data_IF_427485821819
#
_entry.id   IF_427485821819
#
_cell.length_a   1.000
_cell.length_b   1.000
_cell.length_c   1.000
_cell.angle_alpha   90.00
_cell.angle_beta   90.00
_cell.angle_gamma   90.00
#
_symmetry.space_group_name_H-M   'P 1'
#
loop_
_entity.id
_entity.type
_entity.pdbx_description
1 polymer ?
#
# COMPACT_ATOMS: atom_id res chain seq x y z
N UNK A 1 -45.60 -4.75 7.67
CA UNK A 1 -43.90 -5.09 7.27
C UNK A 1 -43.34 -6.25 6.42
N UNK A 2 -43.30 -5.07 5.38
CA UNK A 2 -42.56 -6.12 4.33
C UNK A 2 -41.98 -5.19 3.07
N UNK A 3 -40.89 -4.90 3.26
CA UNK A 3 -40.47 -4.17 2.77
C UNK A 3 -38.70 -4.17 2.92
N UNK A 4 -37.96 -4.06 3.82
CA UNK A 4 -36.63 -4.68 4.43
C UNK A 4 -35.24 -5.07 3.89
N UNK A 5 -36.49 -6.52 3.15
CA UNK A 5 -35.51 -7.71 3.01
C UNK A 5 -34.40 -6.77 1.62
N UNK A 6 -34.83 -6.62 0.55
CA UNK A 6 -34.21 -6.08 -0.65
C UNK A 6 -33.14 -5.35 -0.38
N UNK A 7 -33.25 -4.45 0.80
CA UNK A 7 -31.99 -3.36 0.90
C UNK A 7 -31.28 -4.16 1.68
N UNK A 8 -30.95 -5.21 2.36
CA UNK A 8 -30.15 -5.54 3.14
C UNK A 8 -29.29 -6.47 1.38
N UNK A 9 -29.88 -7.08 0.93
CA UNK A 9 -29.26 -8.04 -0.41
C UNK A 9 -28.39 -6.87 -1.35
N UNK A 10 -28.76 -5.74 -1.36
CA UNK A 10 -28.21 -5.07 -2.56
C UNK A 10 -27.38 -3.88 -1.77
N UNK A 11 -27.17 -3.87 -0.22
CA UNK A 11 -25.82 -3.60 0.52
C UNK A 11 -24.84 -4.34 0.15
N UNK A 12 -25.30 -5.54 0.75
CA UNK A 12 -23.90 -6.08 0.79
C UNK A 12 -23.23 -6.83 -0.89
N UNK A 13 -24.20 -6.60 -1.68
CA UNK A 13 -23.62 -6.89 -3.04
C UNK A 13 -22.82 -5.64 -3.47
N UNK A 14 -23.28 -4.27 -3.17
CA UNK A 14 -22.61 -2.78 -3.45
C UNK A 14 -20.97 -2.87 -2.29
N UNK A 15 -20.89 -3.61 -1.30
CA UNK A 15 -19.65 -3.91 -0.07
C UNK A 15 -18.54 -4.75 -0.95
N UNK A 16 -19.12 -5.91 -1.72
CA UNK A 16 -18.46 -6.62 -1.84
C UNK A 16 -18.08 -6.30 -3.39
N UNK A 17 -18.40 -5.45 -4.20
CA UNK A 17 -18.32 -5.18 -5.49
C UNK A 17 -17.37 -4.03 -5.34
N UNK A 18 -16.79 -2.98 -4.43
CA UNK A 18 -15.96 -2.49 -4.09
C UNK A 18 -14.58 -3.07 -3.45
N UNK A 19 -14.52 -3.82 -2.75
CA UNK A 19 -13.39 -4.41 -2.34
C UNK A 19 -12.62 -4.95 -3.48
N UNK A 20 -13.43 -6.07 -4.40
CA UNK A 20 -13.10 -6.64 -5.49
C UNK A 20 -12.67 -5.41 -6.95
N UNK A 21 -13.00 -4.23 -6.85
CA UNK A 21 -12.51 -3.11 -7.76
C UNK A 21 -10.83 -2.74 -7.56
N UNK A 22 -10.53 -2.63 -6.02
CA UNK A 22 -9.83 -1.70 -5.66
C UNK A 22 -8.68 -2.67 -5.63
N UNK A 23 -8.53 -4.16 -5.77
CA UNK A 23 -7.65 -5.02 -5.80
C UNK A 23 -7.48 -5.87 -7.59
N UNK A 24 -8.43 -5.21 -7.53
CA UNK A 24 -8.28 -5.50 -9.52
C UNK A 24 -7.08 -4.26 -10.00
N UNK A 25 -7.79 -3.15 -9.52
CA UNK A 25 -6.95 -1.93 -9.95
C UNK A 25 -5.66 -1.86 -9.51
N UNK A 26 -5.14 -2.60 -8.23
CA UNK A 26 -3.81 -2.72 -7.63
C UNK A 26 -3.01 -3.46 -8.51
N UNK A 27 -3.72 -4.49 -9.15
CA UNK A 27 -3.34 -5.73 -9.72
C UNK A 27 -2.70 -5.03 -11.34
N UNK A 28 -3.77 -4.64 -12.22
CA UNK A 28 -3.57 -3.72 -13.20
C UNK A 28 -2.63 -2.69 -13.51
N UNK A 29 -2.45 -1.98 -12.30
CA UNK A 29 -1.22 -0.73 -12.36
C UNK A 29 0.37 -1.34 -12.29
N UNK A 30 0.53 -2.52 -11.52
CA UNK A 30 1.46 -3.34 -11.45
C UNK A 30 2.62 -3.38 -12.53
N UNK A 31 1.90 -4.40 -13.88
CA UNK A 31 2.53 -4.09 -15.29
C UNK A 31 3.51 -2.78 -15.49
N UNK A 32 2.23 -1.47 -15.75
CA UNK A 32 2.61 -0.11 -15.72
C UNK A 32 3.70 0.10 -15.11
N UNK A 33 4.19 -0.10 -13.83
CA UNK A 33 4.97 0.58 -13.06
C UNK A 33 6.12 -0.58 -13.44
N UNK A 34 6.14 -1.60 -13.53
CA UNK A 34 7.24 -2.41 -13.85
C UNK A 34 7.78 -2.31 -15.32
N UNK A 35 6.87 -1.67 -16.28
CA UNK A 35 7.59 -1.49 -17.66
C UNK A 35 7.79 0.36 -17.58
N UNK A 36 7.68 1.28 -16.70
CA UNK A 36 7.62 2.55 -16.76
C UNK A 36 8.13 3.00 -15.90
N UNK A 37 9.59 3.47 -15.79
CA UNK A 37 10.13 4.03 -14.72
C UNK A 37 10.15 4.95 -14.49
N UNK A 38 9.21 5.98 -15.17
CA UNK A 38 8.69 7.20 -14.88
C UNK A 38 7.22 7.07 -14.18
N UNK A 39 6.27 6.43 -14.18
CA UNK A 39 5.33 6.26 -13.41
C UNK A 39 5.90 5.22 -12.00
N UNK A 40 7.15 4.55 -11.99
CA UNK A 40 7.48 4.50 -10.55
C UNK A 40 8.18 5.89 -9.56
N UNK A 41 8.86 6.50 -10.14
CA UNK A 41 9.13 7.60 -10.14
C UNK A 41 8.26 9.07 -10.17
N UNK A 42 7.21 8.99 -10.21
CA UNK A 42 6.01 9.76 -9.93
C UNK A 42 5.36 9.03 -8.98
N UNK A 43 5.27 8.31 -8.06
CA UNK A 43 4.34 7.52 -7.28
C UNK A 43 5.34 7.51 -6.00
N UNK A 44 6.97 7.63 -6.12
CA UNK A 44 7.83 8.03 -5.06
C UNK A 44 7.74 9.37 -4.70
N UNK A 45 7.32 10.03 -5.63
CA UNK A 45 7.26 11.50 -5.58
C UNK A 45 6.07 11.68 -4.99
N UNK A 46 5.30 11.13 -5.01
CA UNK A 46 3.69 10.96 -4.72
C UNK A 46 4.06 10.68 -2.62
N UNK A 47 4.31 9.97 -2.70
CA UNK A 47 4.96 9.06 -1.22
C UNK A 47 5.52 10.23 -0.66
N UNK A 48 6.57 10.54 -1.19
CA UNK A 48 7.76 11.55 -0.56
C UNK A 48 6.72 13.03 -0.26
N UNK A 49 5.72 13.76 -1.19
CA UNK A 49 5.35 14.55 -1.14
C UNK A 49 4.52 14.67 0.31
N UNK A 50 3.98 13.22 1.23
CA UNK A 50 3.09 13.38 2.22
C UNK A 50 3.72 13.43 3.79
N UNK A 51 3.18 15.02 4.24
CA UNK A 51 3.62 14.55 5.39
C UNK A 51 3.34 13.98 6.13
N UNK A 52 4.64 13.36 7.37
CA UNK A 52 4.44 12.62 8.04
C UNK A 52 4.39 13.34 9.95
N UNK A 53 4.04 12.63 10.64
CA UNK A 53 4.52 13.05 12.10
C UNK A 53 5.51 12.74 12.46
N UNK A 54 6.30 13.74 13.86
CA UNK A 54 7.74 13.01 13.67
C UNK A 54 7.61 12.05 14.01
N UNK A 55 6.33 10.90 14.92
CA UNK A 55 6.61 9.60 15.43
C UNK A 55 6.66 8.53 14.21
N UNK A 56 6.00 8.85 13.35
CA UNK A 56 5.87 7.87 12.28
C UNK A 56 7.17 7.83 11.41
N UNK A 57 8.04 8.63 11.47
CA UNK A 57 9.22 8.90 10.77
C UNK A 57 10.20 7.82 11.77
N UNK A 58 10.49 8.33 12.60
CA UNK A 58 11.02 7.14 13.67
C UNK A 58 10.84 5.84 14.03
N UNK A 59 9.63 5.23 13.79
CA UNK A 59 9.17 4.05 13.44
C UNK A 59 9.75 3.80 11.42
N UNK A 60 9.52 4.31 11.06
CA UNK A 60 9.94 4.28 9.56
C UNK A 60 11.22 3.95 9.68
N UNK A 61 12.32 4.68 10.09
CA UNK A 61 13.79 4.29 10.60
C UNK A 61 13.94 3.64 10.67
N UNK A 62 13.66 3.29 12.36
CA UNK A 62 13.35 1.75 12.59
C UNK A 62 13.66 0.82 11.69
N UNK A 63 12.19 0.58 10.95
CA UNK A 63 12.21 -0.28 9.79
C UNK A 63 13.02 -0.51 8.32
N UNK A 64 13.26 0.72 8.43
CA UNK A 64 14.00 0.86 7.42
C UNK A 64 15.41 0.76 7.55
N UNK A 65 15.96 0.67 9.03
CA UNK A 65 17.60 0.49 9.76
C UNK A 65 17.94 2.01 8.85
N UNK A 66 17.79 2.93 9.10
CA UNK A 66 18.33 4.41 8.74
C UNK A 66 18.12 5.26 9.60
N UNK A 67 19.19 6.53 9.52
CA UNK A 67 18.69 7.48 10.05
C UNK A 67 17.26 8.34 9.21
N UNK A 68 17.13 9.11 10.31
CA UNK A 68 15.44 9.74 9.74
C UNK A 68 15.39 10.63 8.98
N UNK A 69 16.84 11.17 8.41
CA UNK A 69 16.85 12.41 7.27
C UNK A 69 16.33 11.15 5.90
N UNK A 70 16.85 9.97 5.86
CA UNK A 70 17.16 8.97 4.73
C UNK A 70 15.66 8.29 5.19
N UNK A 71 15.10 8.13 5.98
CA UNK A 71 13.70 7.03 6.47
C UNK A 71 13.19 6.98 5.20
N UNK A 72 12.58 8.79 4.81
CA UNK A 72 11.06 8.11 4.39
C UNK A 72 11.34 8.42 2.76
N UNK A 73 12.47 8.28 1.96
CA UNK A 73 13.27 8.00 1.01
C UNK A 73 12.91 6.94 0.49
N UNK A 74 13.78 5.68 1.69
CA UNK A 74 14.12 4.62 1.21
C UNK A 74 12.77 3.83 1.87
N UNK A 75 12.20 4.18 2.35
CA UNK A 75 10.48 3.66 2.87
C UNK A 75 9.69 3.90 1.61
N UNK A 76 9.61 5.01 1.06
CA UNK A 76 8.85 4.88 -0.33
C UNK A 76 9.80 4.14 -1.28
N UNK A 77 10.61 4.12 -1.50
CA UNK A 77 11.76 3.40 -2.69
C UNK A 77 11.23 2.11 -2.24
N UNK A 78 11.78 1.43 -1.17
CA UNK A 78 11.76 -0.08 -0.74
C UNK A 78 9.81 -0.90 -1.00
N UNK A 79 9.15 -0.09 -0.70
CA UNK A 79 7.77 0.07 -0.75
C UNK A 79 7.68 -0.24 -1.88
N UNK A 80 7.63 0.43 -2.61
CA UNK A 80 7.57 0.48 -4.50
C UNK A 80 7.81 -0.58 -5.25
N UNK A 81 9.23 -1.07 -4.83
CA UNK A 81 10.11 -2.12 -5.35
C UNK A 81 9.61 -3.72 -5.21
N UNK A 82 9.04 -3.30 -3.47
CA UNK A 82 8.63 -4.40 -3.27
C UNK A 82 6.83 -4.77 -3.88
N UNK A 83 6.75 -3.97 -4.20
CA UNK A 83 5.19 -4.58 -4.97
C UNK A 83 5.56 -4.42 -6.10
N UNK A 84 6.31 -3.62 -6.91
CA UNK A 84 6.74 -3.92 -8.27
C UNK A 84 7.22 -5.43 -8.42
N UNK A 85 8.24 -6.09 -7.45
CA UNK A 85 8.93 -7.17 -7.71
C UNK A 85 7.41 -8.75 -7.42
N UNK A 86 6.80 -7.77 -6.50
CA UNK A 86 5.13 -8.79 -6.40
C UNK A 86 5.83 -9.18 -5.16
N UNK A 87 6.61 -9.06 -3.96
CA UNK A 87 7.33 -8.95 -2.50
C UNK A 87 6.43 -8.42 -1.66
N UNK A 88 5.54 -7.44 -2.17
CA UNK A 88 3.95 -7.16 -1.52
C UNK A 88 2.73 -7.42 -2.52
N UNK A 89 2.12 -8.53 -1.84
CA UNK A 89 0.62 -8.71 -2.21
C UNK A 89 -0.21 -7.62 -1.90
N UNK A 90 -1.46 -7.32 -2.68
CA UNK A 90 -2.53 -6.51 -2.05
C UNK A 90 -3.06 -6.87 -0.77
N UNK A 91 -3.11 -8.20 -0.44
CA UNK A 91 -3.44 -8.50 0.92
C UNK A 91 -2.23 -7.61 1.93
N UNK A 92 -1.36 -7.74 1.70
CA UNK A 92 -0.18 -6.63 2.68
C UNK A 92 -0.70 -5.14 2.10
N UNK A 93 -0.60 -4.80 1.04
CA UNK A 93 -0.39 -3.30 1.36
C UNK A 93 -1.70 -2.91 1.74
N UNK A 94 -2.96 -3.25 1.83
CA UNK A 94 -4.30 -3.30 2.43
C UNK A 94 -4.18 -4.08 4.11
N UNK A 95 -3.15 -4.61 4.68
CA UNK A 95 -2.98 -5.04 6.24
C UNK A 95 -2.53 -3.08 6.49
N UNK A 96 -1.43 -2.77 5.70
CA UNK A 96 -0.94 -1.68 5.88
C UNK A 96 -1.32 -0.98 6.03
N UNK A 97 -2.44 -0.36 4.64
CA UNK A 97 -2.86 1.08 4.77
C UNK A 97 -4.06 1.58 5.34
N UNK A 98 -5.09 0.00 5.31
CA UNK A 98 -6.64 0.05 6.09
C UNK A 98 -6.44 -0.58 6.84
N UNK A 99 -5.53 -1.41 7.83
CA UNK A 99 -5.39 -1.86 8.99
C UNK A 99 -4.80 -1.62 10.07
N UNK A 100 -3.56 -0.44 9.69
CA UNK A 100 -2.35 -0.24 10.26
C UNK A 100 -1.46 -1.61 10.91
N UNK A 101 -1.63 -2.52 10.05
CA UNK A 101 -1.06 -4.06 10.31
C UNK A 101 0.64 -4.19 9.50
N UNK A 102 1.68 -4.28 10.39
CA UNK A 102 3.22 -4.71 9.94
C UNK A 102 2.67 -5.80 9.17
N UNK A 103 3.05 -6.26 8.40
CA UNK A 103 3.52 -7.90 7.96
C UNK A 103 4.52 -8.06 7.99
N UNK A 104 5.28 -9.61 7.74
CA UNK A 104 6.46 -9.92 7.58
C UNK A 104 6.88 -9.29 6.09
N UNK A 105 6.10 -9.50 4.96
CA UNK A 105 6.42 -9.46 3.86
C UNK A 105 6.92 -7.86 3.71
N UNK A 106 6.13 -7.02 4.29
CA UNK A 106 6.46 -5.65 4.85
C UNK A 106 7.84 -5.35 5.07
N UNK A 107 8.18 -6.20 6.15
CA UNK A 107 9.15 -5.87 7.30
C UNK A 107 10.44 -6.18 6.54
N UNK A 108 10.38 -7.60 5.23
CA UNK A 108 11.51 -7.73 4.80
C UNK A 108 12.23 -7.14 3.63
N UNK A 109 10.70 -6.38 2.73
CA UNK A 109 10.71 -5.64 1.91
C UNK A 109 11.72 -3.65 2.57
N UNK A 110 11.26 -3.59 3.67
CA UNK A 110 11.75 -2.51 4.04
C UNK A 110 12.80 -2.33 5.19
N UNK A 111 13.58 -3.54 5.36
CA UNK A 111 14.88 -4.16 6.02
C UNK A 111 15.75 -4.05 4.61
N UNK A 112 15.10 -4.19 3.21
CA UNK A 112 15.78 -4.37 1.84
C UNK A 112 16.16 -5.38 1.37
N UNK A 113 15.48 -6.69 1.84
CA UNK A 113 15.68 -8.14 1.67
C UNK A 113 14.45 -8.47 0.77
#
# INVERSE_FOLDING_TARGET
>A
MRLMRPAIIAFTLAVLASCASQEKSFEKNIPIMKESPTARAQVIDKCMSQRLPPETLDEIAFYVKSQRSDAKRLFCQRLMNGVVSGKISYADFKAMFQHKKVTPALVSVLKGR
#
